data_IF_643615888887
#
_entry.id   IF_643615888887
#
_cell.length_a   1.000
_cell.length_b   1.000
_cell.length_c   1.000
_cell.angle_alpha   90.00
_cell.angle_beta   90.00
_cell.angle_gamma   90.00
#
_symmetry.space_group_name_H-M   'P 1'
#
loop_
_entity.id
_entity.type
_entity.pdbx_description
1 polymer ?
#
# COMPACT_ATOMS: atom_id res chain seq x y z
N UNK A 1 -14.87 -5.44 1.93
CA UNK A 1 -14.05 -4.68 1.25
C UNK A 1 -12.95 -5.05 0.44
N UNK A 2 -13.13 -4.60 -0.92
CA UNK A 2 -11.84 -4.99 -1.26
C UNK A 2 -10.81 -4.17 -0.63
N UNK A 3 -9.19 -4.42 -0.99
CA UNK A 3 -8.23 -3.77 -0.38
C UNK A 3 -7.11 -3.48 -1.73
N UNK A 4 -6.13 -3.25 -1.36
CA UNK A 4 -5.40 -2.33 -3.04
C UNK A 4 -4.01 -2.11 -1.69
N UNK A 5 -3.07 -2.20 -2.65
CA UNK A 5 -1.30 -2.12 -2.72
C UNK A 5 -1.06 -0.76 -2.94
N UNK A 6 -0.44 -0.07 -1.81
CA UNK A 6 -0.45 1.05 -2.17
C UNK A 6 1.49 1.36 -1.89
N UNK A 7 2.03 1.27 -3.44
CA UNK A 7 3.34 1.48 -2.75
C UNK A 7 4.03 3.04 -2.62
N UNK A 8 4.94 2.63 -1.47
CA UNK A 8 4.85 4.31 -1.23
C UNK A 8 6.69 4.87 -1.33
N UNK A 9 7.09 5.59 -1.43
CA UNK A 9 8.34 6.11 -1.29
C UNK A 9 8.41 7.15 -0.32
N UNK A 10 9.58 6.65 0.97
CA UNK A 10 9.25 7.02 2.15
C UNK A 10 11.32 7.35 2.90
N UNK A 11 11.45 7.45 3.30
CA UNK A 11 12.68 7.82 4.21
C UNK A 11 12.32 7.06 5.25
N UNK A 12 13.25 5.58 5.85
CA UNK A 12 13.24 4.72 6.85
C UNK A 12 12.79 4.93 8.01
N UNK A 13 12.88 6.11 8.60
CA UNK A 13 12.40 6.98 9.65
C UNK A 13 10.76 6.81 9.39
N UNK A 14 10.34 7.32 8.54
CA UNK A 14 8.96 7.10 8.10
C UNK A 14 7.92 6.15 7.88
N UNK A 15 8.94 5.04 7.88
CA UNK A 15 8.62 3.67 7.25
C UNK A 15 7.65 2.47 8.60
N UNK A 16 6.41 3.82 9.23
CA UNK A 16 5.74 3.13 10.02
C UNK A 16 4.72 3.12 9.84
N UNK A 17 3.54 2.70 10.37
CA UNK A 17 2.12 2.72 10.06
C UNK A 17 1.35 4.13 10.80
N UNK A 18 2.08 4.54 11.50
CA UNK A 18 1.76 5.34 12.49
C UNK A 18 1.88 7.27 11.72
N UNK A 19 3.13 7.07 10.96
CA UNK A 19 3.91 7.85 10.52
C UNK A 19 2.79 7.66 9.18
N UNK A 20 2.64 6.99 8.65
CA UNK A 20 2.54 6.55 6.81
C UNK A 20 0.47 7.46 6.96
N UNK A 21 0.46 7.07 8.01
CA UNK A 21 -1.61 6.87 8.55
C UNK A 21 -1.20 9.26 7.79
N UNK A 22 -0.11 9.44 8.76
CA UNK A 22 -0.55 11.21 8.93
C UNK A 22 0.21 11.79 7.87
N UNK A 23 1.14 11.26 7.00
CA UNK A 23 1.31 11.74 6.22
C UNK A 23 0.76 11.53 4.83
N UNK A 24 -0.09 9.99 4.71
CA UNK A 24 -1.44 10.70 3.75
C UNK A 24 -2.53 10.88 3.58
N UNK A 25 -3.50 11.24 5.45
CA UNK A 25 -4.19 11.50 5.65
C UNK A 25 -5.09 10.46 5.89
N UNK A 26 -5.08 9.03 6.36
CA UNK A 26 -5.42 8.04 6.21
C UNK A 26 -5.94 7.84 7.99
N UNK A 27 -6.98 7.30 7.56
CA UNK A 27 -7.48 7.03 9.52
C UNK A 27 -6.95 5.58 9.75
N UNK A 28 -7.19 4.84 10.81
CA UNK A 28 -6.23 4.13 10.66
C UNK A 28 -6.92 2.27 10.24
N UNK A 29 -8.24 2.57 10.23
CA UNK A 29 -9.18 1.60 10.00
C UNK A 29 -9.45 1.53 8.38
N UNK A 30 -8.74 2.81 7.70
CA UNK A 30 -8.56 2.38 5.86
C UNK A 30 -7.60 1.64 5.75
N UNK A 31 -6.15 0.92 6.57
CA UNK A 31 -5.34 0.25 6.57
C UNK A 31 -5.21 -1.14 7.34
N UNK A 32 -4.59 -2.06 6.83
CA UNK A 32 -4.32 -3.59 7.26
C UNK A 32 -3.36 -3.64 8.07
N UNK A 33 -3.57 -3.07 9.50
CA UNK A 33 -2.55 -3.11 10.66
C UNK A 33 -1.65 -4.50 10.55
N UNK A 34 -2.08 -5.74 10.34
CA UNK A 34 -1.98 -6.75 10.16
C UNK A 34 -0.38 -6.90 9.13
N UNK A 35 -0.82 -6.19 7.86
CA UNK A 35 0.04 -5.97 7.14
C UNK A 35 0.90 -5.19 7.34
N UNK A 36 0.62 -3.90 7.81
CA UNK A 36 2.13 -2.81 8.16
C UNK A 36 2.39 -2.42 7.23
N UNK A 37 3.56 -2.00 7.35
CA UNK A 37 4.75 -1.29 6.46
C UNK A 37 5.75 -2.59 5.86
N UNK A 38 5.01 -2.73 4.74
CA UNK A 38 6.52 -3.84 4.25
C UNK A 38 7.06 -3.23 2.94
N UNK A 39 8.85 -3.28 3.85
CA UNK A 39 9.61 -2.92 2.39
C UNK A 39 9.60 -3.98 1.75
N UNK A 40 9.38 -2.57 0.30
CA UNK A 40 10.06 -4.07 -0.67
C UNK A 40 11.41 -3.69 -1.53
N UNK A 41 11.70 -2.80 -1.78
CA UNK A 41 13.14 -2.24 -2.00
C UNK A 41 13.61 -1.18 -1.12
N UNK A 42 14.19 -1.40 0.17
CA UNK A 42 14.85 -0.69 0.83
C UNK A 42 16.02 0.20 0.75
N UNK A 43 16.67 -0.12 -0.14
CA UNK A 43 17.46 0.64 -1.24
C UNK A 43 17.01 1.77 -1.84
N UNK A 44 15.92 1.93 -2.49
CA UNK A 44 15.52 2.50 -2.94
C UNK A 44 14.11 3.34 -2.74
N UNK A 45 14.20 2.91 -1.18
CA UNK A 45 13.09 3.00 -0.17
C UNK A 45 11.76 3.35 -0.98
N UNK A 46 11.64 1.89 -1.17
CA UNK A 46 10.07 1.76 -1.62
C UNK A 46 9.54 1.00 -0.26
N UNK A 47 8.23 1.04 -0.02
CA UNK A 47 7.68 0.07 0.58
C UNK A 47 6.15 0.31 0.52
N UNK A 48 5.53 -0.81 1.48
CA UNK A 48 4.13 -0.80 0.40
C UNK A 48 3.33 -1.00 1.52
N UNK A 49 2.00 -0.58 1.29
CA UNK A 49 0.89 -0.52 2.30
C UNK A 49 -0.03 -1.21 2.00
N UNK A 50 -1.36 -1.74 2.37
CA UNK A 50 -2.45 -2.37 1.89
C UNK A 50 -3.50 -1.54 2.39
N UNK A 51 -4.38 -1.25 2.01
CA UNK A 51 -5.73 -0.19 2.27
C UNK A 51 -7.01 -0.49 1.40
N UNK A 52 -8.06 0.66 2.35
CA UNK A 52 -9.25 0.32 1.27
C UNK A 52 -9.28 1.29 -0.15
N UNK A 53 -9.77 0.17 -1.05
CA UNK A 53 -10.02 0.74 -2.25
C UNK A 53 -10.29 2.37 -2.65
N UNK A 54 -11.32 2.63 -2.02
CA UNK A 54 -12.08 4.54 -1.63
C UNK A 54 -10.59 5.25 -0.83
N UNK A 55 -9.96 4.36 0.24
CA UNK A 55 -8.37 5.35 0.60
C UNK A 55 -7.66 5.15 -0.53
N UNK A 56 -7.29 4.12 -1.42
CA UNK A 56 -6.07 4.20 -2.03
C UNK A 56 -6.61 4.85 -3.28
N UNK A 57 -7.88 5.52 -3.25
CA UNK A 57 -8.39 6.38 -4.80
C UNK A 57 -7.61 8.24 -4.48
N UNK A 58 -7.93 8.10 -2.79
CA UNK A 58 -7.96 9.15 -2.52
C UNK A 58 -6.01 9.76 -2.45
N UNK A 59 -5.38 8.89 -1.81
CA UNK A 59 -4.01 8.91 -1.83
C UNK A 59 -3.23 8.45 -3.26
N UNK A 60 -3.89 8.26 -4.37
CA UNK A 60 -3.10 8.07 -4.89
C UNK A 60 -2.36 9.21 -6.22
N UNK A 61 -2.63 10.49 -6.07
CA UNK A 61 -1.93 11.42 -6.26
C UNK A 61 -0.73 12.32 -5.39
N UNK A 62 -0.80 11.54 -3.99
CA UNK A 62 -0.12 12.09 -2.84
C UNK A 62 1.83 11.74 -3.56
N UNK A 63 2.49 12.76 -3.40
CA UNK A 63 3.91 12.72 -3.70
C UNK A 63 4.53 11.59 -3.37
N UNK A 64 3.98 10.96 -2.33
CA UNK A 64 4.87 9.84 -1.56
C UNK A 64 4.31 8.13 -1.94
N UNK A 65 3.24 8.82 -3.40
CA UNK A 65 2.74 7.58 -3.44
C UNK A 65 3.67 6.85 -4.68
N UNK A 66 3.94 6.06 -4.93
CA UNK A 66 4.26 5.78 -6.39
C UNK A 66 3.43 4.72 -7.43
N UNK A 67 2.47 3.92 -7.39
CA UNK A 67 1.49 3.41 -7.69
C UNK A 67 0.46 2.96 -6.77
N UNK A 68 -0.60 2.64 -6.94
CA UNK A 68 -1.49 1.62 -6.29
C UNK A 68 -2.07 0.35 -7.26
N UNK A 69 -2.00 -0.30 -6.63
CA UNK A 69 -2.01 -1.71 -7.31
C UNK A 69 -3.01 -2.82 -7.11
N UNK A 70 -3.76 -3.57 -7.79
CA UNK A 70 -4.78 -4.27 -6.99
C UNK A 70 -4.45 -5.32 -6.03
N UNK A 71 -5.98 -6.07 -5.60
CA UNK A 71 -5.71 -6.95 -4.71
C UNK A 71 -4.85 -7.90 -4.58
N UNK A 72 -3.63 -7.97 -4.11
CA UNK A 72 -2.80 -9.00 -3.81
C UNK A 72 -2.93 -10.61 -3.91
N UNK A 73 -4.42 -10.79 -3.44
CA UNK A 73 -4.26 -12.14 -3.87
C UNK A 73 -4.70 -12.35 -4.98
N UNK A 74 -4.65 -11.62 -6.24
CA UNK A 74 -4.87 -12.30 -7.46
C UNK A 74 -4.44 -13.32 -7.91
N UNK A 75 -5.00 -13.92 -7.53
CA UNK A 75 -5.09 -15.23 -7.59
C UNK A 75 -5.06 -14.79 -9.05
N UNK A 76 -4.32 -14.82 -9.77
CA UNK A 76 -4.27 -15.09 -10.22
C UNK A 76 -3.13 -15.65 -10.57
N UNK A 77 -2.73 -16.05 -10.93
CA UNK A 77 -2.10 -16.54 -10.81
C UNK A 77 -2.20 -17.92 -11.15
N UNK A 78 -2.69 -17.88 -11.59
CA UNK A 78 -2.73 -18.56 -12.01
C UNK A 78 -3.03 -19.09 -12.82
N UNK A 79 -3.13 -19.53 -12.95
CA UNK A 79 -3.46 -20.17 -13.66
C UNK A 79 -3.38 -19.98 -14.29
N UNK A 80 -3.71 -19.77 -14.29
CA UNK A 80 -4.32 -19.92 -15.29
C UNK A 80 -4.84 -20.41 -15.67
N UNK A 81 -5.12 -20.53 -15.73
CA UNK A 81 -6.09 -20.09 -16.12
C UNK A 81 -5.65 -20.20 -16.70
N UNK A 82 -6.06 -20.61 -16.47
CA UNK A 82 -5.87 -20.03 -16.87
C UNK A 82 -6.04 -19.85 -17.71
N UNK A 83 -5.45 -20.22 -17.85
CA UNK A 83 -5.32 -20.29 -18.17
C UNK A 83 -5.22 -19.99 -18.29
#
# INVERSE_FOLDING_TARGET
MPRMLVTLRLDPAQATLPEVLRLLGLAPEEVDPGFGVVPIDPAERRYTILVDEAAAARVADAPQVEGVFGNPRIEGFGPPEDA
#
